data_IF_579405077449
#
_entry.id   IF_579405077449
#
_cell.length_a   1.000
_cell.length_b   1.000
_cell.length_c   1.000
_cell.angle_alpha   90.00
_cell.angle_beta   90.00
_cell.angle_gamma   90.00
#
_symmetry.space_group_name_H-M   'P 1'
#
loop_
_entity.id
_entity.type
_entity.pdbx_description
1 polymer ?
#
# COMPACT_ATOMS: atom_id res chain seq x y z
N UNK A 1 -2.41 -22.54 10.77
CA UNK A 1 -3.20 -22.42 10.17
C UNK A 1 -3.37 -20.77 10.73
N UNK A 2 -2.86 -19.65 10.07
CA UNK A 2 -2.75 -18.28 10.31
C UNK A 2 -3.68 -17.83 10.15
N UNK A 3 -4.87 -17.17 11.28
CA UNK A 3 -5.80 -16.74 10.72
C UNK A 3 -5.50 -15.28 10.00
N UNK A 4 -5.51 -15.18 8.79
CA UNK A 4 -5.68 -14.48 7.63
C UNK A 4 -6.75 -13.35 8.06
N UNK A 5 -6.87 -12.75 9.38
CA UNK A 5 -7.77 -11.91 9.38
C UNK A 5 -8.21 -11.09 8.28
N UNK A 6 -9.15 -10.92 7.91
CA UNK A 6 -9.48 -10.22 6.60
C UNK A 6 -9.61 -8.77 7.41
N UNK A 7 -8.29 -8.34 6.30
CA UNK A 7 -7.59 -7.01 7.07
C UNK A 7 -8.74 -5.71 6.91
N UNK A 8 -9.32 -5.78 8.50
CA UNK A 8 -10.78 -4.35 8.12
C UNK A 8 -9.89 -3.09 7.12
N UNK A 9 -8.42 -2.76 7.12
CA UNK A 9 -8.17 -1.90 6.95
C UNK A 9 -8.20 -1.00 5.64
N UNK A 10 -8.41 -1.63 4.63
CA UNK A 10 -9.12 -0.92 3.47
C UNK A 10 -10.44 -0.32 3.52
N UNK A 11 -11.25 -0.56 4.46
CA UNK A 11 -12.19 0.04 5.36
C UNK A 11 -12.28 1.53 5.93
N UNK A 12 -11.23 1.25 6.72
CA UNK A 12 -10.86 2.28 7.54
C UNK A 12 -9.64 3.13 7.27
N UNK A 13 -8.87 3.23 6.16
CA UNK A 13 -7.65 4.02 5.48
C UNK A 13 -8.33 5.29 4.87
N UNK A 14 -8.33 6.40 5.53
CA UNK A 14 -9.18 7.87 5.09
C UNK A 14 -8.48 8.18 3.76
N UNK A 15 -9.26 8.47 2.51
CA UNK A 15 -8.97 8.64 1.31
C UNK A 15 -7.66 9.73 0.90
N UNK A 16 -7.46 10.55 2.07
CA UNK A 16 -6.44 11.49 2.14
C UNK A 16 -5.21 10.91 3.00
N UNK A 17 -5.36 9.99 2.86
CA UNK A 17 -4.05 9.02 3.55
C UNK A 17 -3.06 8.41 2.44
N UNK A 18 -3.49 8.13 1.60
CA UNK A 18 -3.20 7.89 -0.07
C UNK A 18 -1.97 9.01 -0.85
N UNK A 19 -0.74 8.52 -0.82
CA UNK A 19 -0.06 8.80 -1.59
C UNK A 19 0.47 8.52 -3.08
N UNK A 20 0.74 9.40 -3.95
CA UNK A 20 0.29 8.68 -5.80
C UNK A 20 1.94 8.34 -5.68
N UNK A 21 2.31 7.81 -5.99
CA UNK A 21 4.24 7.40 -6.48
C UNK A 21 4.13 8.48 -7.87
N UNK A 22 5.46 9.06 -7.60
CA UNK A 22 5.51 9.78 -8.81
C UNK A 22 6.39 8.99 -10.00
N UNK A 23 6.53 8.09 -10.06
CA UNK A 23 6.57 6.61 -11.28
C UNK A 23 5.18 6.76 -11.87
N UNK A 24 4.31 6.74 -11.44
CA UNK A 24 2.95 6.60 -11.34
C UNK A 24 2.54 7.51 -13.04
N UNK A 25 2.90 7.41 -14.10
CA UNK A 25 2.64 8.21 -15.26
C UNK A 25 1.30 7.45 -16.05
N UNK A 26 0.68 8.61 -16.50
CA UNK A 26 -0.40 7.72 -17.67
C UNK A 26 -0.04 7.02 -19.05
N UNK A 27 1.25 6.94 -18.95
CA UNK A 27 2.09 6.32 -19.88
C UNK A 27 2.15 4.83 -20.06
N UNK A 28 1.38 4.14 -18.85
CA UNK A 28 1.13 2.65 -19.00
C UNK A 28 1.96 2.08 -18.18
N UNK A 29 3.03 2.81 -17.33
CA UNK A 29 3.83 1.64 -16.69
C UNK A 29 3.22 1.46 -15.70
N UNK A 30 3.38 2.23 -14.24
CA UNK A 30 3.52 1.64 -12.92
C UNK A 30 2.16 2.68 -12.07
N UNK A 31 0.83 1.87 -11.74
CA UNK A 31 -0.14 2.77 -11.26
C UNK A 31 -0.24 2.40 -9.47
N UNK A 32 0.85 2.71 -8.69
CA UNK A 32 1.01 2.45 -7.31
C UNK A 32 0.12 3.84 -6.52
N UNK A 33 -0.43 4.06 -5.63
CA UNK A 33 -0.85 4.45 -4.52
C UNK A 33 0.03 3.85 -3.13
N UNK A 34 0.51 4.21 -1.81
CA UNK A 34 1.12 4.04 -0.72
C UNK A 34 0.13 4.95 0.75
N UNK A 35 -0.48 4.04 1.84
CA UNK A 35 -0.47 4.80 2.41
C UNK A 35 0.13 4.68 3.90
N UNK A 36 1.05 5.01 4.15
CA UNK A 36 2.16 4.97 5.79
C UNK A 36 0.68 5.31 6.85
N UNK A 37 0.35 3.91 7.79
CA UNK A 37 -0.76 4.15 8.67
C UNK A 37 0.24 3.72 9.96
N UNK A 38 -0.02 3.66 10.85
CA UNK A 38 0.89 3.09 12.28
C UNK A 38 1.33 2.40 12.40
N UNK A 39 0.41 1.26 11.85
CA UNK A 39 1.19 -0.40 12.29
C UNK A 39 1.19 -0.82 11.05
N UNK A 40 0.65 -1.06 10.03
CA UNK A 40 0.71 -1.25 8.63
C UNK A 40 1.13 0.15 7.43
N UNK A 41 1.34 -0.56 6.18
CA UNK A 41 1.75 -0.25 5.02
C UNK A 41 0.49 -0.71 4.10
N UNK A 42 -0.07 0.49 3.74
CA UNK A 42 -1.16 0.46 2.38
C UNK A 42 -0.58 0.40 1.08
N UNK A 43 -1.24 -0.79 0.23
CA UNK A 43 -0.13 -0.74 -1.02
C UNK A 43 -1.59 -0.74 -1.76
N UNK A 44 -2.07 0.18 -3.11
CA UNK A 44 -3.13 -0.07 -3.94
C UNK A 44 -2.66 0.66 -5.72
N UNK A 45 -3.89 0.19 -6.14
CA UNK A 45 -3.89 0.53 -8.07
C UNK A 45 -4.09 2.12 -7.70
N UNK A 46 -3.30 2.96 -8.24
CA UNK A 46 -4.27 4.48 -8.20
C UNK A 46 -5.28 4.62 -9.51
N UNK A 47 -5.54 3.54 -9.93
CA UNK A 47 -6.74 3.18 -10.91
C UNK A 47 -8.01 3.04 -10.69
N UNK A 48 -7.70 2.38 -9.70
CA UNK A 48 -8.76 1.47 -8.74
C UNK A 48 -8.73 2.06 -7.29
N UNK A 49 -9.01 3.12 -6.82
CA UNK A 49 -9.07 3.99 -5.35
C UNK A 49 -10.02 3.39 -4.53
N UNK A 50 -10.67 3.06 -5.16
CA UNK A 50 -11.90 2.06 -3.93
C UNK A 50 -11.52 0.49 -4.36
N UNK A 51 -10.56 -0.02 -5.07
CA UNK A 51 -10.40 -1.63 -4.91
C UNK A 51 -9.44 -2.39 -3.95
N UNK A 52 -9.71 -3.59 -4.01
CA UNK A 52 -8.68 -4.34 -2.71
C UNK A 52 -7.24 -3.46 -2.81
N UNK A 53 -6.76 -3.78 -1.45
CA UNK A 53 -5.12 -3.32 -1.02
C UNK A 53 -4.89 -3.75 -0.32
N UNK A 54 -3.24 -4.30 -0.91
CA UNK A 54 -2.56 -4.88 0.26
C UNK A 54 -2.26 -4.18 1.43
N UNK A 55 -1.95 -4.95 2.45
CA UNK A 55 -1.30 -4.07 3.88
C UNK A 55 0.09 -5.00 4.36
N UNK A 56 0.82 -4.49 4.66
CA UNK A 56 1.88 -4.79 4.87
C UNK A 56 2.48 -4.32 6.49
N UNK A 57 2.69 -4.80 7.74
CA UNK A 57 3.05 -4.49 9.08
C UNK A 57 4.64 -3.81 8.65
N UNK A 58 4.44 -2.61 9.71
CA UNK A 58 5.23 -1.59 9.85
C UNK A 58 6.73 -2.49 9.78
N UNK A 59 7.09 -3.66 10.89
CA UNK A 59 8.11 -4.11 10.75
C UNK A 59 8.41 -5.22 9.25
N UNK A 60 7.68 -5.94 8.81
CA UNK A 60 8.38 -6.37 7.13
C UNK A 60 8.45 -5.71 6.44
N UNK A 61 7.53 -4.46 7.00
CA UNK A 61 7.89 -3.51 5.29
C UNK A 61 9.32 -2.46 5.30
N UNK A 62 9.76 -2.27 6.61
CA UNK A 62 10.94 -1.84 7.05
C UNK A 62 12.32 -2.56 6.62
N UNK A 63 12.15 -4.23 7.05
CA UNK A 63 12.80 -4.75 6.51
C UNK A 63 12.95 -5.32 4.68
N UNK A 64 12.16 -5.14 4.43
CA UNK A 64 12.04 -4.99 2.78
C UNK A 64 12.77 -4.12 1.84
N UNK A 65 12.21 -2.51 2.62
CA UNK A 65 13.19 -1.63 2.14
C UNK A 65 14.70 -1.12 2.29
N UNK A 66 15.16 -2.08 3.05
CA UNK A 66 15.83 -1.67 3.83
C UNK A 66 16.92 -2.83 2.70
N UNK A 67 16.78 -3.58 2.01
CA UNK A 67 17.16 -4.91 1.10
C UNK A 67 17.13 -4.74 -0.40
N UNK A 68 15.96 -3.60 -0.58
CA UNK A 68 15.98 -2.97 -1.63
C UNK A 68 17.01 -2.51 -2.27
N UNK A 69 17.81 -2.96 -3.75
CA UNK A 69 18.90 -2.35 -4.28
C UNK A 69 18.36 -1.70 -6.00
N UNK A 70 18.84 -0.90 -5.86
CA UNK A 70 18.49 -0.03 -7.40
C UNK A 70 19.12 -0.71 -8.70
#
# INVERSE_FOLDING_TARGET
MTDHKKSVGTKLTPEGAWFKSSYSDQSGGNCVEVADLTDEVGIRDSKVGNGPALFVGKAPWNAFISNVTA
#
